data_IF_797245844736
#
_entry.id   IF_797245844736
#
_cell.length_a   1.000
_cell.length_b   1.000
_cell.length_c   1.000
_cell.angle_alpha   90.00
_cell.angle_beta   90.00
_cell.angle_gamma   90.00
#
_symmetry.space_group_name_H-M   'P 1'
#
loop_
_entity.id
_entity.type
_entity.pdbx_description
1 polymer ?
#
# COMPACT_ATOMS: atom_id res chain seq x y z
N UNK A 1 -10.63 -7.67 -43.21
CA UNK A 1 -9.96 -6.30 -42.75
C UNK A 1 -9.36 -7.29 -41.52
N UNK A 2 -7.87 -7.44 -41.69
CA UNK A 2 -6.99 -8.23 -40.34
C UNK A 2 -6.89 -6.62 -39.72
N UNK A 3 -7.53 -6.92 -38.29
CA UNK A 3 -6.87 -6.56 -37.34
C UNK A 3 -5.72 -7.00 -36.50
N UNK A 4 -4.28 -5.86 -36.67
CA UNK A 4 -3.13 -6.36 -36.27
C UNK A 4 -3.39 -6.07 -34.21
N UNK A 5 -2.60 -7.31 -33.59
CA UNK A 5 -3.01 -6.94 -32.42
C UNK A 5 -2.11 -5.63 -31.75
N UNK A 6 -2.52 -4.92 -31.33
CA UNK A 6 -1.61 -3.90 -30.81
C UNK A 6 -0.68 -4.42 -29.69
N UNK A 7 0.64 -4.34 -29.97
CA UNK A 7 2.06 -4.96 -28.66
C UNK A 7 1.53 -4.16 -27.41
N UNK A 8 1.62 -4.98 -26.27
CA UNK A 8 1.51 -4.10 -25.40
C UNK A 8 2.72 -3.25 -25.42
N UNK A 9 2.52 -1.64 -24.87
CA UNK A 9 3.15 -0.87 -24.66
C UNK A 9 4.09 -0.90 -24.04
N UNK A 10 5.59 -1.12 -24.31
CA UNK A 10 6.63 -1.57 -23.41
C UNK A 10 7.16 -0.10 -22.70
N UNK A 11 6.25 -0.16 -21.74
CA UNK A 11 7.03 1.23 -20.49
C UNK A 11 8.30 1.48 -21.18
N UNK A 12 8.56 2.81 -21.23
CA UNK A 12 10.00 3.55 -21.81
C UNK A 12 10.97 3.19 -20.61
N UNK A 13 12.22 3.55 -20.64
CA UNK A 13 12.88 3.09 -19.77
C UNK A 13 13.54 4.51 -19.01
N UNK A 14 12.67 5.79 -19.51
CA UNK A 14 12.90 6.81 -18.41
C UNK A 14 11.96 6.63 -18.45
N UNK A 15 10.56 6.65 -18.25
CA UNK A 15 9.28 6.33 -17.57
C UNK A 15 9.28 5.47 -16.47
N UNK A 16 9.94 4.17 -16.49
CA UNK A 16 10.22 3.50 -15.37
C UNK A 16 11.41 4.07 -14.29
N UNK A 17 12.83 4.72 -14.83
CA UNK A 17 13.41 5.42 -13.99
C UNK A 17 12.63 6.07 -13.06
N UNK A 18 11.73 7.27 -13.85
CA UNK A 18 11.36 8.41 -13.00
C UNK A 18 10.27 7.76 -12.05
N UNK A 19 9.47 6.86 -12.50
CA UNK A 19 8.43 6.52 -11.22
C UNK A 19 9.34 5.45 -10.07
N UNK A 20 10.42 4.72 -10.23
CA UNK A 20 11.13 4.32 -9.37
C UNK A 20 11.57 5.16 -8.78
N UNK A 21 12.32 6.39 -8.99
CA UNK A 21 12.87 7.51 -8.14
C UNK A 21 11.98 8.42 -7.16
N UNK A 22 10.75 8.35 -8.19
CA UNK A 22 9.48 8.94 -7.42
C UNK A 22 9.02 7.86 -6.34
N UNK A 23 8.63 6.54 -6.41
CA UNK A 23 8.65 6.05 -5.62
C UNK A 23 9.86 6.02 -4.42
N UNK A 24 10.90 6.11 -4.36
CA UNK A 24 11.73 6.71 -3.32
C UNK A 24 11.54 7.36 -2.25
N UNK A 25 11.53 8.69 -3.36
CA UNK A 25 11.48 10.02 -2.57
C UNK A 25 10.73 10.43 -2.28
N UNK A 26 8.61 10.00 -2.77
CA UNK A 26 7.94 10.39 -2.48
C UNK A 26 7.53 9.41 -0.96
N UNK A 27 8.08 8.70 -1.20
CA UNK A 27 7.66 7.46 0.40
C UNK A 27 9.07 7.98 1.62
N UNK A 28 10.53 8.02 1.35
CA UNK A 28 11.06 9.03 2.38
C UNK A 28 10.76 10.38 2.68
N UNK A 29 10.37 11.43 1.75
CA UNK A 29 10.77 12.72 1.80
C UNK A 29 9.43 13.38 1.94
N UNK A 30 8.20 12.58 1.35
CA UNK A 30 6.80 13.24 1.21
C UNK A 30 6.47 13.76 -0.18
N UNK A 31 5.58 13.30 -0.81
CA UNK A 31 5.23 13.89 -2.17
C UNK A 31 5.46 15.68 -2.43
N UNK A 32 5.31 16.55 -1.73
CA UNK A 32 5.09 18.12 -1.49
C UNK A 32 6.18 18.25 -1.60
N UNK A 33 7.15 17.58 -0.51
CA UNK A 33 8.38 18.36 -0.29
C UNK A 33 9.46 17.31 -1.47
N UNK A 34 8.86 16.81 -2.47
CA UNK A 34 10.12 16.55 -3.43
C UNK A 34 9.63 17.29 -4.68
N UNK A 35 10.75 17.90 -5.18
CA UNK A 35 10.00 19.15 -6.66
C UNK A 35 10.90 18.19 -7.48
N UNK A 36 10.32 18.74 -9.07
CA UNK A 36 10.03 18.21 -10.27
C UNK A 36 11.43 18.19 -10.72
N UNK A 37 12.37 19.16 -10.44
CA UNK A 37 13.79 19.61 -10.62
C UNK A 37 14.70 18.29 -10.10
N UNK A 38 14.60 18.04 -8.69
CA UNK A 38 15.03 17.07 -8.24
C UNK A 38 14.41 15.04 -8.60
N UNK A 39 13.50 15.22 -9.13
CA UNK A 39 12.98 13.92 -9.63
C UNK A 39 13.87 14.16 -11.48
N UNK A 40 13.83 14.71 -12.04
CA UNK A 40 14.68 14.66 -12.76
C UNK A 40 16.29 14.21 -12.71
N UNK A 41 16.68 15.23 -12.17
CA UNK A 41 18.27 15.31 -11.61
C UNK A 41 18.41 13.65 -10.98
N UNK A 42 17.62 13.06 -10.18
CA UNK A 42 17.87 11.60 -9.54
C UNK A 42 17.50 10.80 -10.91
N UNK A 43 16.59 11.00 -11.51
CA UNK A 43 16.04 10.17 -12.67
C UNK A 43 16.84 9.91 -13.90
N UNK A 44 18.03 10.87 -14.00
CA UNK A 44 18.78 11.66 -15.17
C UNK A 44 18.47 11.17 -16.26
N UNK A 45 17.14 12.10 -16.66
CA UNK A 45 16.54 12.42 -17.82
C UNK A 45 16.31 13.83 -17.85
N UNK A 46 15.96 14.42 -18.89
CA UNK A 46 15.86 16.04 -19.12
C UNK A 46 14.24 16.20 -18.61
N UNK A 47 14.02 17.83 -18.31
CA UNK A 47 12.39 17.90 -18.39
C UNK A 47 11.68 18.23 -19.39
N UNK A 48 12.47 18.18 -20.65
CA UNK A 48 11.44 17.97 -22.09
C UNK A 48 11.11 16.15 -21.93
N UNK A 49 12.22 15.26 -21.27
CA UNK A 49 11.44 13.93 -21.26
C UNK A 49 10.30 14.19 -20.17
N UNK A 50 10.57 14.67 -18.97
CA UNK A 50 9.79 14.03 -17.78
C UNK A 50 8.23 14.58 -18.52
N UNK A 51 8.12 16.18 -19.09
CA UNK A 51 6.93 16.00 -19.33
C UNK A 51 6.13 14.92 -20.47
N UNK A 52 7.02 14.33 -21.29
CA UNK A 52 6.76 13.75 -22.52
C UNK A 52 6.00 12.65 -21.83
N UNK A 53 6.31 12.21 -20.81
CA UNK A 53 6.00 10.75 -20.43
C UNK A 53 5.30 11.30 -19.10
N UNK A 54 4.81 11.73 -17.99
CA UNK A 54 4.45 11.97 -17.41
C UNK A 54 3.14 13.52 -17.44
N UNK A 55 3.64 14.45 -18.05
CA UNK A 55 2.83 15.64 -18.32
C UNK A 55 2.27 16.35 -17.52
N UNK A 56 2.77 16.17 -15.96
CA UNK A 56 2.61 16.57 -15.17
C UNK A 56 3.70 15.65 -13.43
N UNK A 57 3.26 16.66 -12.70
CA UNK A 57 3.82 16.05 -11.30
C UNK A 57 2.88 14.90 -10.84
N UNK A 58 1.49 15.45 -10.64
CA UNK A 58 -0.09 14.80 -10.34
C UNK A 58 -0.20 13.39 -10.97
N UNK A 59 0.22 13.73 -12.33
CA UNK A 59 -0.14 12.12 -13.10
C UNK A 59 1.47 10.85 -12.43
N UNK A 60 2.40 11.47 -12.40
CA UNK A 60 3.72 10.90 -11.92
C UNK A 60 3.06 9.97 -10.32
N UNK A 61 2.41 11.08 -9.82
CA UNK A 61 2.17 10.46 -8.33
C UNK A 61 1.05 10.23 -8.16
N UNK A 62 -0.24 9.81 -9.19
CA UNK A 62 -0.93 8.67 -9.43
C UNK A 62 -0.57 7.73 -9.59
N UNK A 63 0.17 7.63 -10.40
CA UNK A 63 1.21 5.81 -10.71
C UNK A 63 1.72 5.60 -9.93
N UNK A 64 2.75 6.22 -8.73
CA UNK A 64 3.10 6.24 -7.81
C UNK A 64 1.99 5.70 -6.74
N UNK A 65 1.29 5.73 -6.48
CA UNK A 65 -0.22 5.40 -5.60
C UNK A 65 -0.70 3.86 -6.36
N UNK A 66 -0.88 4.30 -7.50
CA UNK A 66 -1.23 2.66 -8.32
C UNK A 66 -0.58 1.94 -8.63
N UNK A 67 0.96 2.24 -8.45
CA UNK A 67 2.36 1.30 -7.92
C UNK A 67 2.30 0.49 -7.03
N UNK A 68 2.32 1.04 -5.77
CA UNK A 68 2.15 0.79 -4.66
C UNK A 68 0.89 -0.58 -4.46
N UNK A 69 -0.77 -0.03 -4.49
CA UNK A 69 -0.93 -0.43 -4.72
C UNK A 69 -1.64 -1.89 -5.46
N UNK A 70 -0.87 -1.95 -6.49
CA UNK A 70 -0.60 -3.23 -7.16
C UNK A 70 0.55 -4.05 -6.47
N UNK A 71 1.48 -3.50 -6.05
CA UNK A 71 2.26 -4.15 -4.89
C UNK A 71 1.75 -4.80 -4.02
N UNK A 72 0.60 -4.21 -3.34
CA UNK A 72 0.08 -5.03 -1.74
C UNK A 72 -1.02 -5.76 -2.63
N UNK A 73 -1.42 -5.79 -3.65
CA UNK A 73 -2.45 -6.99 -4.34
C UNK A 73 -1.75 -8.04 -4.51
N UNK A 74 -0.72 -8.00 -5.72
CA UNK A 74 -0.13 -8.96 -5.85
C UNK A 74 0.87 -9.56 -4.68
N UNK A 75 0.89 -9.09 -3.40
CA UNK A 75 1.89 -9.43 -1.90
C UNK A 75 0.52 -10.10 -1.81
N UNK A 76 -1.05 -10.14 -1.45
CA UNK A 76 -1.71 -10.52 -0.43
C UNK A 76 -2.35 -11.56 -1.35
N UNK A 77 -2.06 -11.51 -2.64
CA UNK A 77 -2.86 -12.77 -3.85
C UNK A 77 -1.77 -13.92 -3.64
N UNK A 78 -0.19 -13.28 -3.80
CA UNK A 78 0.70 -14.22 -3.35
C UNK A 78 0.44 -15.29 -2.11
N UNK A 79 0.23 -14.56 -0.67
CA UNK A 79 -0.05 -15.01 0.45
C UNK A 79 -0.99 -15.77 0.58
N UNK A 80 -2.23 -15.42 -0.51
CA UNK A 80 -3.85 -15.90 -0.88
C UNK A 80 -3.33 -17.83 -1.72
N UNK A 81 -2.36 -17.70 -2.64
CA UNK A 81 -2.21 -18.86 -3.08
C UNK A 81 -1.36 -19.94 -2.51
N UNK A 82 -0.45 -19.05 -1.54
CA UNK A 82 0.99 -19.60 -0.49
C UNK A 82 0.27 -20.61 0.48
N UNK A 83 -1.25 -20.22 1.13
CA UNK A 83 -2.20 -20.78 2.69
C UNK A 83 -3.25 -21.07 0.95
N UNK A 84 -3.51 -22.55 1.80
CA UNK A 84 -5.08 -22.87 1.30
C UNK A 84 -6.35 -22.54 2.83
N UNK A 85 -5.32 -22.16 3.83
CA UNK A 85 -6.20 -22.11 4.88
C UNK A 85 -6.70 -20.73 5.26
N UNK A 86 -7.94 -20.06 5.03
CA UNK A 86 -7.63 -18.58 5.62
C UNK A 86 -7.27 -18.22 6.76
N UNK A 87 -7.00 -18.93 8.03
CA UNK A 87 -6.33 -18.46 9.29
C UNK A 87 -4.91 -18.27 8.94
N UNK A 88 -4.64 -19.48 8.25
CA UNK A 88 -3.16 -19.47 7.38
C UNK A 88 -2.67 -17.80 6.99
N UNK A 89 -3.45 -17.62 5.87
CA UNK A 89 -3.46 -16.16 5.18
C UNK A 89 -3.35 -15.45 6.10
N UNK A 90 -4.62 -14.84 6.83
CA UNK A 90 -4.56 -13.91 7.89
C UNK A 90 -3.23 -13.78 8.38
N UNK A 91 -3.08 -14.84 9.44
CA UNK A 91 -1.61 -15.16 9.85
C UNK A 91 -0.69 -14.28 9.46
N UNK A 92 -0.69 -14.43 8.04
CA UNK A 92 0.67 -14.14 7.44
C UNK A 92 0.36 -12.96 6.57
N UNK A 93 -0.50 -12.33 6.65
CA UNK A 93 -1.04 -10.32 6.67
C UNK A 93 -0.20 -9.80 8.14
N UNK A 94 -0.58 -10.35 9.07
CA UNK A 94 -0.48 -10.40 10.59
C UNK A 94 1.50 -10.22 10.61
N UNK A 95 2.23 -11.20 10.24
CA UNK A 95 3.84 -10.96 9.89
C UNK A 95 4.12 -9.92 9.25
N UNK A 96 3.25 -10.66 7.54
CA UNK A 96 4.17 -9.24 6.74
C UNK A 96 4.00 -7.80 7.29
N UNK A 97 2.53 -7.26 7.91
CA UNK A 97 2.60 -5.81 8.49
C UNK A 97 4.02 -5.85 9.93
N UNK A 98 4.17 -6.79 10.61
CA UNK A 98 5.70 -6.95 11.33
C UNK A 98 6.33 -6.55 11.26
N UNK A 99 6.66 -7.46 10.00
CA UNK A 99 8.13 -7.25 9.00
C UNK A 99 8.15 -5.70 8.50
N UNK A 100 7.50 -5.50 8.05
CA UNK A 100 7.13 -3.71 6.88
C UNK A 100 7.31 -3.06 8.38
N UNK A 101 7.48 -3.12 9.57
CA UNK A 101 7.30 -2.04 10.46
C UNK A 101 8.90 -2.17 11.06
N UNK A 102 9.40 -3.21 11.02
CA UNK A 102 10.81 -3.77 11.69
C UNK A 102 11.86 -3.12 10.35
N UNK A 103 11.23 -2.43 9.39
CA UNK A 103 12.54 -2.10 8.23
C UNK A 103 12.75 -0.89 8.48
N UNK A 104 14.47 -0.96 8.58
CA UNK A 104 15.71 0.77 8.83
C UNK A 104 14.89 1.68 8.10
N UNK A 105 14.33 1.66 6.99
CA UNK A 105 13.67 2.47 6.18
C UNK A 105 12.38 2.87 5.84
N UNK A 106 11.63 2.24 7.25
CA UNK A 106 10.08 2.12 7.72
C UNK A 106 9.73 3.85 7.90
N UNK A 107 8.65 4.19 7.13
CA UNK A 107 8.30 5.42 7.03
C UNK A 107 6.97 5.48 6.76
N UNK A 108 5.89 4.79 7.81
CA UNK A 108 4.81 4.52 7.82
C UNK A 108 3.89 3.88 6.83
N UNK A 109 2.67 4.00 6.28
CA UNK A 109 1.85 3.47 5.37
C UNK A 109 1.85 4.87 4.19
N UNK A 110 2.23 4.30 3.19
CA UNK A 110 2.27 4.77 1.66
C UNK A 110 1.13 5.67 1.46
N UNK A 111 -0.41 5.00 1.47
CA UNK A 111 -1.22 5.52 1.19
C UNK A 111 -1.67 6.65 2.69
N UNK A 112 -1.28 6.36 3.61
CA UNK A 112 -1.54 7.69 4.50
C UNK A 112 -1.21 8.33 4.49
N UNK A 113 0.41 8.62 3.94
CA UNK A 113 0.99 9.70 4.02
C UNK A 113 0.74 10.53 2.72
N UNK A 114 0.72 9.41 1.58
CA UNK A 114 -0.36 10.19 0.42
C UNK A 114 -1.60 10.91 0.81
N UNK A 115 -2.64 10.38 1.35
CA UNK A 115 -3.81 10.89 1.74
C UNK A 115 -3.40 12.50 2.96
N UNK A 116 -2.65 12.55 3.60
CA UNK A 116 -2.46 13.22 4.87
C UNK A 116 -1.82 14.84 3.99
N UNK A 117 -1.51 14.32 2.42
CA UNK A 117 -0.35 15.43 1.95
C UNK A 117 -1.83 16.27 1.38
N UNK A 118 -2.65 15.51 0.52
CA UNK A 118 -3.70 16.61 -0.25
C UNK A 118 -5.30 16.53 0.57
N UNK A 119 -5.62 17.94 1.16
CA UNK A 119 -6.71 17.91 1.99
C UNK A 119 -8.18 17.54 1.64
N UNK A 120 -8.19 17.95 0.14
CA UNK A 120 -9.65 18.01 -0.30
C UNK A 120 -9.76 16.12 -0.87
N UNK A 121 -10.76 15.89 0.09
CA UNK A 121 -11.94 14.75 -0.29
C UNK A 121 -11.56 14.19 -1.88
N UNK A 122 -12.64 14.88 -2.18
CA UNK A 122 -12.48 14.50 -4.00
C UNK A 122 -11.11 14.98 -4.71
N UNK A 123 -9.90 15.19 -4.09
CA UNK A 123 -8.56 14.72 -5.21
C UNK A 123 -8.81 13.33 -5.63
N UNK A 124 -7.46 13.41 -6.82
CA UNK A 124 -7.38 12.30 -7.66
C UNK A 124 -6.58 11.42 -6.74
N UNK A 125 -5.57 11.25 -6.03
CA UNK A 125 -4.92 10.80 -5.11
C UNK A 125 -5.87 10.28 -4.02
N UNK A 126 -6.52 11.33 -3.15
CA UNK A 126 -7.64 10.37 -1.57
C UNK A 126 -8.74 9.47 -2.44
N UNK A 127 -8.78 9.47 -3.62
CA UNK A 127 -9.67 8.84 -4.18
C UNK A 127 -9.45 7.57 -4.52
N UNK A 128 -7.73 7.48 -5.06
CA UNK A 128 -7.42 6.45 -5.34
C UNK A 128 -6.60 5.62 -3.80
N UNK A 129 -6.43 6.25 -2.45
CA UNK A 129 -6.29 5.53 -1.46
C UNK A 129 -7.41 5.22 -0.71
N UNK A 130 -8.90 5.73 -0.90
CA UNK A 130 -9.81 5.08 -0.83
C UNK A 130 -10.41 4.04 -1.74
N UNK A 131 -9.90 4.08 -2.57
CA UNK A 131 -9.98 2.60 -3.76
C UNK A 131 -9.46 1.43 -3.10
N UNK A 132 -8.07 1.76 -2.86
CA UNK A 132 -7.35 0.96 -2.02
C UNK A 132 -7.53 0.26 -0.90
N UNK A 133 -8.06 1.03 -0.06
CA UNK A 133 -8.38 0.77 1.73
C UNK A 133 -9.87 -0.04 1.13
N UNK A 134 -10.72 0.38 0.53
CA UNK A 134 -11.83 -0.57 0.41
C UNK A 134 -11.98 -1.53 -0.39
N UNK A 135 -10.96 -2.10 -1.29
CA UNK A 135 -10.04 -3.31 -1.17
C UNK A 135 -9.37 -4.22 -0.61
N UNK A 136 -8.57 -3.55 0.11
CA UNK A 136 -8.03 -4.20 1.60
C UNK A 136 -8.84 -4.69 2.42
N UNK A 137 -10.21 -3.85 2.62
CA UNK A 137 -10.54 -4.34 3.75
C UNK A 137 -12.07 -5.67 3.22
N UNK A 138 -11.99 -5.51 1.65
CA UNK A 138 -12.88 -6.20 1.42
C UNK A 138 -11.90 -7.81 0.81
N UNK A 139 -10.86 -8.12 0.68
CA UNK A 139 -9.82 -8.84 0.75
C UNK A 139 -9.85 -9.29 2.21
N UNK A 140 -9.60 -8.90 3.18
CA UNK A 140 -9.93 -8.96 4.50
C UNK A 140 -11.67 -9.68 5.10
N UNK A 141 -12.16 -9.09 4.29
CA UNK A 141 -13.83 -9.47 4.82
C UNK A 141 -14.03 -11.01 4.20
N UNK A 142 -13.57 -10.98 2.79
CA UNK A 142 -13.69 -12.42 2.04
C UNK A 142 -12.85 -13.60 2.89
N UNK A 143 -11.61 -13.29 3.65
CA UNK A 143 -11.01 -14.14 4.17
C UNK A 143 -11.33 -14.38 6.03
N UNK A 144 -12.02 -13.56 6.36
CA UNK A 144 -13.24 -13.60 7.53
C UNK A 144 -14.09 -14.35 7.23
N UNK A 145 -14.79 -14.14 6.27
CA UNK A 145 -16.03 -14.96 5.71
C UNK A 145 -15.78 -16.50 5.82
N UNK A 146 -14.81 -16.91 5.18
CA UNK A 146 -14.39 -18.00 4.50
C UNK A 146 -13.56 -18.95 5.87
N UNK A 147 -13.19 -18.20 6.74
CA UNK A 147 -13.26 -18.61 8.31
C UNK A 147 -14.30 -19.09 9.07
N UNK A 148 -15.49 -18.63 8.55
CA UNK A 148 -16.90 -18.73 9.39
C UNK A 148 -16.67 -17.91 10.58
N UNK A 149 -15.99 -16.70 10.50
CA UNK A 149 -16.31 -15.53 11.68
C UNK A 149 -18.15 -15.07 11.72
N UNK A 150 -18.12 -14.83 12.98
CA UNK A 150 -20.26 -14.61 12.59
C UNK A 150 -20.58 -13.35 12.25
N UNK A 151 -19.25 -12.03 12.10
CA UNK A 151 -19.92 -10.63 11.62
C UNK A 151 -18.50 -10.10 10.33
N UNK A 152 -18.00 -11.03 9.43
CA UNK A 152 -16.66 -10.94 8.37
C UNK A 152 -16.22 -9.64 8.00
N UNK A 153 -17.45 -8.59 7.77
CA UNK A 153 -17.31 -7.27 7.51
C UNK A 153 -17.11 -6.51 8.99
N UNK A 154 -17.64 -6.59 9.98
CA UNK A 154 -17.10 -5.99 11.60
C UNK A 154 -15.38 -6.31 11.38
N UNK A 155 -14.95 -7.43 11.62
CA UNK A 155 -13.95 -8.49 11.68
C UNK A 155 -12.80 -8.00 11.01
N UNK A 156 -12.96 -7.43 9.36
CA UNK A 156 -12.41 -6.30 9.07
C UNK A 156 -12.13 -5.19 9.03
N UNK A 157 -13.08 -4.68 9.15
CA UNK A 157 -12.68 -3.37 9.76
C UNK A 157 -11.85 -2.93 11.24
N UNK A 158 -12.24 -4.04 12.01
CA UNK A 158 -11.74 -4.11 13.34
C UNK A 158 -10.09 -4.17 12.73
N UNK A 159 -9.89 -4.97 12.11
CA UNK A 159 -8.36 -5.40 11.59
C UNK A 159 -7.90 -4.52 11.01
N UNK A 160 -8.43 -4.21 9.80
CA UNK A 160 -8.28 -2.26 9.02
C UNK A 160 -7.63 -1.37 10.23
N UNK A 161 -8.44 -1.11 11.13
CA UNK A 161 -8.06 0.19 12.30
C UNK A 161 -6.82 -0.65 12.99
N UNK A 162 -6.96 -1.36 13.11
CA UNK A 162 -5.71 -2.07 14.27
C UNK A 162 -4.32 -1.80 13.85
N UNK A 163 -4.40 -2.40 12.09
CA UNK A 163 -3.00 -2.45 11.50
C UNK A 163 -2.84 -0.84 11.29
N UNK A 164 -3.74 -0.01 10.91
CA UNK A 164 -3.57 1.56 11.30
C UNK A 164 -2.78 1.67 12.23
N UNK A 165 -3.39 1.34 13.35
CA UNK A 165 -3.13 2.19 14.98
C UNK A 165 -1.45 1.16 15.20
N UNK A 166 -1.29 -0.07 14.35
CA UNK A 166 0.31 -0.80 14.23
C UNK A 166 1.31 0.05 14.01
N UNK A 167 1.01 0.70 12.31
CA UNK A 167 2.12 1.21 11.74
C UNK A 167 1.59 2.59 12.05
N UNK A 168 0.72 3.52 12.63
CA UNK A 168 1.08 4.45 12.81
C UNK A 168 1.90 4.54 14.31
N UNK A 169 1.84 3.51 15.20
CA UNK A 169 2.12 3.47 16.48
C UNK A 169 3.70 3.15 16.00
N UNK A 170 3.97 2.25 15.54
CA UNK A 170 5.23 1.91 14.85
C UNK A 170 6.43 3.25 14.39
N UNK A 171 5.61 3.94 13.51
CA UNK A 171 6.58 5.24 13.05
C UNK A 171 6.60 6.13 14.67
N UNK A 172 5.37 6.72 15.18
CA UNK A 172 5.47 7.42 15.87
C UNK A 172 5.87 7.50 17.27
N UNK A 173 5.56 6.52 17.44
CA UNK A 173 6.22 6.01 18.59
C UNK A 173 6.99 4.77 19.31
N UNK A 174 6.29 3.74 20.28
CA UNK A 174 7.50 2.79 20.38
C UNK A 174 6.88 1.35 19.42
N UNK A 175 7.91 0.62 18.80
CA UNK A 175 7.28 0.19 17.21
C UNK A 175 6.76 -1.33 18.34
N UNK A 176 7.51 -1.24 19.23
CA UNK A 176 7.42 -2.82 19.94
C UNK A 176 6.62 -2.84 20.76
N UNK A 177 5.90 -2.18 21.27
CA UNK A 177 4.16 -1.83 21.88
C UNK A 177 3.31 -2.27 20.93
N UNK A 178 3.23 -0.72 20.21
CA UNK A 178 2.24 -1.03 19.10
C UNK A 178 2.38 -2.76 18.09
N UNK A 179 3.25 -2.94 17.80
CA UNK A 179 3.58 -4.56 17.39
C UNK A 179 2.62 -5.39 18.22
N UNK A 180 2.83 -5.66 19.29
CA UNK A 180 2.85 -6.95 20.17
C UNK A 180 1.34 -6.12 20.51
N UNK A 181 0.81 -5.15 20.56
CA UNK A 181 -0.31 -4.79 20.82
C UNK A 181 -1.25 -5.36 19.32
N UNK A 182 -0.87 -5.21 18.01
CA UNK A 182 -1.77 -5.69 17.41
C UNK A 182 -1.67 -6.70 17.12
N UNK A 183 -0.57 -7.51 16.94
CA UNK A 183 -0.64 -9.29 17.03
C UNK A 183 -1.21 -9.69 17.87
N UNK A 184 -1.69 -9.61 19.50
CA UNK A 184 -2.92 -9.83 20.26
C UNK A 184 -4.23 -9.54 19.95
N UNK A 185 -4.47 -8.46 19.28
CA UNK A 185 -5.27 -8.15 18.63
C UNK A 185 -6.33 -8.92 17.52
N UNK A 186 -5.05 -9.14 16.86
CA UNK A 186 -5.22 -9.88 15.36
C UNK A 186 -5.94 -11.26 15.73
N UNK A 187 -4.80 -11.98 16.97
CA UNK A 187 -4.96 -13.00 17.03
C UNK A 187 -6.30 -13.38 17.66
N UNK A 188 -6.98 -12.36 18.44
CA UNK A 188 -8.23 -12.66 18.90
C UNK A 188 -9.51 -12.67 17.96
N UNK A 189 -9.29 -11.57 17.31
CA UNK A 189 -10.24 -12.05 15.54
C UNK A 189 -9.98 -12.92 14.85
N UNK A 190 -8.83 -13.71 14.78
CA UNK A 190 -8.73 -14.56 14.50
C UNK A 190 -9.37 -16.04 15.12
N UNK A 191 -9.57 -16.03 16.33
CA UNK A 191 -9.98 -16.92 17.29
C UNK A 191 -9.14 -18.27 17.43
N UNK A 192 -7.70 -17.28 17.73
CA UNK A 192 -6.12 -18.52 17.61
C UNK A 192 -5.56 -17.74 18.88
N UNK A 193 -6.36 -16.66 19.37
CA UNK A 193 -6.00 -15.80 20.69
C UNK A 193 -6.16 -17.04 21.89
N UNK A 194 -5.37 -16.69 23.08
CA UNK A 194 -5.51 -17.71 24.00
C UNK A 194 -6.37 -16.78 25.14
N UNK A 195 -7.82 -16.94 25.44
CA UNK A 195 -8.64 -16.05 26.52
C UNK A 195 -8.02 -15.80 27.29
N UNK A 196 -7.67 -14.28 27.74
CA UNK A 196 -7.13 -13.81 29.41
C UNK A 196 -7.60 -14.64 30.17
#
# INVERSE_FOLDING_TARGET
MSTVPLAPSRTSPARARLLAVADELFYADGINATGIDRLIAEAQVTKATFYKQYGSKDALILEYVAGRDRQVRDALEGLREAHRDPAAVLTAVVDAVVADTARADFRGDPFLNAAAEFAAPTHPVRLAVTEHRDWFTGFLEDRFRELGHARPGAAADEFALLRDGAVCGSYAGDAVAATTAFVRAANRLLGTGTPD
#
